data_IF_999261156096
#
_entry.id   IF_999261156096
#
_cell.length_a   1.000
_cell.length_b   1.000
_cell.length_c   1.000
_cell.angle_alpha   90.00
_cell.angle_beta   90.00
_cell.angle_gamma   90.00
#
_symmetry.space_group_name_H-M   'P 1'
#
loop_
_entity.id
_entity.type
_entity.pdbx_description
1 polymer ?
#
# COMPACT_ATOMS: atom_id res chain seq x y z
N UNK A 1 39.36 44.25 -39.40
CA UNK A 1 38.36 44.21 -38.29
C UNK A 1 37.82 42.82 -38.63
N UNK A 2 37.62 41.54 -37.58
CA UNK A 2 37.06 40.61 -37.82
C UNK A 2 36.05 40.36 -36.75
N UNK A 3 34.44 40.31 -37.32
CA UNK A 3 33.40 40.03 -36.68
C UNK A 3 33.62 38.43 -36.29
N UNK A 4 33.42 37.71 -35.08
CA UNK A 4 33.47 36.58 -34.61
C UNK A 4 31.95 36.65 -34.45
N UNK A 5 30.99 35.46 -35.14
CA UNK A 5 29.68 35.83 -34.62
C UNK A 5 29.45 34.32 -33.60
N UNK A 6 29.21 34.32 -32.75
CA UNK A 6 29.13 33.26 -31.69
C UNK A 6 27.74 32.32 -31.80
N UNK A 7 27.47 31.63 -32.46
CA UNK A 7 26.10 30.98 -32.32
C UNK A 7 26.11 30.24 -31.15
N UNK A 8 24.61 30.48 -29.95
CA UNK A 8 24.61 30.26 -29.32
C UNK A 8 23.76 28.97 -29.17
N UNK A 9 24.28 27.70 -28.94
CA UNK A 9 23.48 26.66 -28.84
C UNK A 9 22.64 26.09 -27.97
N UNK A 10 21.21 26.53 -28.27
CA UNK A 10 20.26 26.27 -27.21
C UNK A 10 19.81 24.59 -26.83
N UNK A 11 20.25 23.97 -25.58
CA UNK A 11 20.00 22.97 -25.44
C UNK A 11 18.43 22.85 -24.64
N UNK A 12 17.24 22.51 -25.70
CA UNK A 12 16.06 22.31 -25.41
C UNK A 12 16.28 20.81 -24.41
N UNK A 13 16.42 20.87 -23.19
CA UNK A 13 16.01 19.26 -22.46
C UNK A 13 14.47 19.34 -21.74
N UNK A 14 13.80 18.15 -22.93
CA UNK A 14 12.90 17.69 -22.83
C UNK A 14 12.98 16.94 -21.12
N UNK A 15 12.18 17.13 -20.54
CA UNK A 15 12.10 16.28 -19.17
C UNK A 15 10.51 15.58 -19.64
N UNK A 16 10.65 14.52 -19.85
CA UNK A 16 10.02 13.55 -19.62
C UNK A 16 9.07 13.71 -18.29
N UNK A 17 8.14 14.28 -18.14
CA UNK A 17 7.62 13.50 -17.06
C UNK A 17 6.80 12.25 -16.73
N UNK A 18 6.95 11.72 -16.44
CA UNK A 18 6.66 10.00 -16.24
C UNK A 18 5.35 10.49 -15.12
N UNK A 19 4.57 10.41 -15.32
CA UNK A 19 3.13 10.16 -14.33
C UNK A 19 3.25 8.77 -13.53
N UNK A 20 4.16 8.92 -12.16
CA UNK A 20 4.00 7.68 -11.34
C UNK A 20 2.64 7.62 -11.12
N UNK A 21 2.49 5.98 -10.94
CA UNK A 21 0.84 5.50 -10.81
C UNK A 21 0.90 5.25 -9.37
N UNK A 22 0.09 6.04 -8.90
CA UNK A 22 -0.42 5.88 -7.55
C UNK A 22 -0.22 4.10 -7.01
N UNK A 23 0.51 3.76 -6.41
CA UNK A 23 0.20 2.43 -4.85
C UNK A 23 -0.80 3.19 -4.36
N UNK A 24 -1.84 2.03 -4.01
CA UNK A 24 -2.52 2.43 -3.11
C UNK A 24 -3.07 0.86 -2.27
N UNK A 25 -3.29 0.69 -0.99
CA UNK A 25 -3.12 -0.29 -0.03
C UNK A 25 -3.99 -0.35 1.04
N UNK A 26 -5.12 -0.90 0.86
CA UNK A 26 -5.60 -1.58 1.81
C UNK A 26 -5.60 -2.23 2.95
N UNK A 27 -5.11 -2.03 4.16
CA UNK A 27 -4.28 -3.02 5.37
C UNK A 27 -5.66 -3.22 6.08
N UNK A 28 -6.72 -4.46 6.22
CA UNK A 28 -7.53 -4.43 7.56
C UNK A 28 -6.50 -4.44 9.02
N UNK A 29 -6.68 -4.13 10.37
CA UNK A 29 -6.30 -4.49 11.51
C UNK A 29 -7.33 -5.24 12.47
N UNK A 30 -7.12 -6.01 12.89
CA UNK A 30 -7.96 -7.19 13.69
C UNK A 30 -7.41 -6.97 15.04
N UNK A 31 -8.54 -7.44 15.82
CA UNK A 31 -8.12 -7.83 17.52
C UNK A 31 -7.01 -8.58 17.90
N UNK A 32 -6.18 -8.49 18.14
CA UNK A 32 -5.10 -9.57 18.61
C UNK A 32 -6.26 -10.83 19.73
N UNK A 33 -7.38 -10.33 20.24
CA UNK A 33 -8.36 -11.39 20.55
C UNK A 33 -9.36 -11.88 20.03
N UNK A 34 -9.48 -11.67 18.74
CA UNK A 34 -10.50 -12.68 17.46
C UNK A 34 -12.33 -11.74 17.58
N UNK A 35 -12.39 -10.53 18.16
CA UNK A 35 -13.32 -9.91 18.40
C UNK A 35 -13.68 -9.23 17.05
N UNK A 36 -14.68 -8.51 17.01
CA UNK A 36 -15.60 -7.97 15.82
C UNK A 36 -15.18 -6.58 15.63
N UNK A 37 -14.01 -6.22 15.80
CA UNK A 37 -14.11 -4.52 15.81
C UNK A 37 -12.55 -4.24 15.20
N UNK A 38 -13.33 -3.89 14.05
CA UNK A 38 -11.89 -3.99 12.85
C UNK A 38 -11.72 -2.11 12.25
N UNK A 39 -10.28 -1.85 11.76
CA UNK A 39 -10.22 -0.27 11.30
C UNK A 39 -9.75 -1.33 10.12
N UNK A 40 -9.90 -0.25 9.03
CA UNK A 40 -9.16 0.10 7.59
C UNK A 40 -8.29 0.92 7.34
N UNK A 41 -7.13 0.58 6.78
CA UNK A 41 -6.25 2.06 6.69
C UNK A 41 -6.58 1.54 4.74
N UNK A 42 -6.96 2.99 4.37
CA UNK A 42 -6.70 3.09 3.10
C UNK A 42 -5.26 3.97 2.74
N UNK A 43 -4.66 3.38 2.64
CA UNK A 43 -3.04 4.21 2.09
C UNK A 43 -2.93 4.39 0.83
N UNK A 44 -2.69 5.46 0.40
CA UNK A 44 -2.40 6.20 -1.20
C UNK A 44 -1.38 6.75 -1.31
N UNK A 45 -0.29 6.15 -2.24
CA UNK A 45 0.93 7.14 -2.44
C UNK A 45 0.01 8.36 -3.30
N UNK A 46 0.49 9.52 -2.82
CA UNK A 46 0.63 10.61 -3.60
C UNK A 46 1.86 11.14 -4.67
N UNK A 47 2.60 10.83 -3.90
CA UNK A 47 4.17 10.95 -4.59
C UNK A 47 5.12 10.11 -3.56
N UNK A 48 6.23 9.55 -4.32
CA UNK A 48 7.62 9.51 -3.77
C UNK A 48 7.28 9.50 -1.94
N UNK A 49 7.29 10.76 -1.77
CA UNK A 49 7.80 11.64 -0.62
C UNK A 49 6.75 11.89 0.19
N UNK A 50 5.41 11.47 -0.36
CA UNK A 50 3.95 11.87 0.21
C UNK A 50 3.11 10.66 0.21
N UNK A 51 2.31 10.74 0.79
CA UNK A 51 1.23 9.32 1.11
C UNK A 51 -0.16 10.26 2.25
N UNK A 52 -1.03 9.77 1.70
CA UNK A 52 -2.03 9.98 2.31
C UNK A 52 -2.69 8.72 3.22
N UNK A 53 -3.53 8.43 4.54
CA UNK A 53 -3.60 7.23 5.41
C UNK A 53 -5.15 8.27 5.06
N UNK A 54 -6.43 6.98 4.92
CA UNK A 54 -7.42 7.24 5.74
C UNK A 54 -7.83 5.84 6.46
N UNK A 55 -7.70 5.94 7.86
CA UNK A 55 -8.37 4.96 9.07
C UNK A 55 -9.68 5.24 8.84
N UNK A 56 -10.65 3.91 9.29
CA UNK A 56 -11.83 4.10 9.26
C UNK A 56 -11.86 2.46 10.03
N UNK A 57 -12.85 2.85 11.50
CA UNK A 57 -13.64 1.68 12.06
C UNK A 57 -14.57 0.98 10.88
N UNK A 58 -14.32 -0.19 10.19
CA UNK A 58 -14.65 -1.28 9.47
C UNK A 58 -15.83 -1.79 9.58
N UNK A 59 -15.79 -2.36 11.49
CA UNK A 59 -16.23 -3.45 12.05
C UNK A 59 -16.54 -2.70 13.46
N UNK A 60 -17.60 -2.89 14.27
CA UNK A 60 -17.76 -2.94 15.47
C UNK A 60 -18.06 -0.48 15.79
N UNK A 61 -18.09 -0.24 16.77
CA UNK A 61 -18.15 0.91 17.35
C UNK A 61 -16.90 1.51 17.92
N UNK A 62 -16.08 2.59 17.87
CA UNK A 62 -14.67 2.47 18.05
C UNK A 62 -14.52 3.79 18.23
N UNK A 63 -13.84 4.38 19.00
CA UNK A 63 -12.82 5.72 18.96
C UNK A 63 -11.45 5.71 18.49
N UNK A 64 -10.95 6.21 17.72
CA UNK A 64 -9.27 6.33 17.05
C UNK A 64 -8.55 6.96 18.11
N UNK A 65 -7.66 6.63 18.82
CA UNK A 65 -6.65 7.37 19.56
C UNK A 65 -5.30 7.64 18.66
N UNK A 66 -5.29 6.60 18.39
CA UNK A 66 -3.73 6.02 17.85
C UNK A 66 -3.77 5.16 16.52
N UNK A 67 -2.71 5.28 15.33
CA UNK A 67 -2.06 4.88 14.24
C UNK A 67 -0.72 4.52 14.49
N UNK A 68 -0.14 3.52 14.64
CA UNK A 68 0.95 2.96 14.05
C UNK A 68 1.44 2.49 13.14
N UNK A 69 2.79 3.12 12.55
CA UNK A 69 3.54 2.33 11.84
C UNK A 69 4.85 1.71 11.29
N UNK A 70 5.33 0.82 10.17
CA UNK A 70 6.54 0.73 10.43
C UNK A 70 6.78 1.13 8.57
N UNK A 71 7.88 1.76 8.40
CA UNK A 71 8.70 2.13 7.09
C UNK A 71 10.12 0.99 6.81
N UNK A 72 9.72 1.25 5.39
CA UNK A 72 10.92 0.20 4.86
C UNK A 72 12.42 1.05 5.01
N UNK A 73 12.24 2.35 5.23
CA UNK A 73 13.44 3.01 5.37
C UNK A 73 13.77 3.80 6.35
N UNK A 74 15.06 4.04 6.95
CA UNK A 74 14.69 4.35 8.17
C UNK A 74 14.42 6.10 7.71
N UNK A 75 13.97 6.47 8.47
CA UNK A 75 13.75 8.14 8.57
C UNK A 75 14.19 9.17 10.23
N UNK A 76 13.91 10.11 9.68
CA UNK A 76 13.82 10.60 11.47
C UNK A 76 12.92 11.90 11.65
N UNK A 77 12.63 12.47 12.43
CA UNK A 77 11.85 13.04 13.44
C UNK A 77 11.64 14.60 12.45
N UNK A 78 13.21 14.67 11.64
CA UNK A 78 13.60 15.77 11.08
C UNK A 78 12.92 15.45 9.33
N UNK A 79 12.81 13.99 8.76
CA UNK A 79 12.40 13.87 7.56
C UNK A 79 11.63 14.44 7.68
N UNK A 80 10.22 13.56 8.85
CA UNK A 80 8.76 13.33 8.10
C UNK A 80 8.04 14.54 8.49
N UNK A 81 6.94 15.07 8.27
CA UNK A 81 6.10 15.86 8.60
C UNK A 81 4.56 15.00 8.59
N UNK A 82 3.56 15.06 9.74
CA UNK A 82 2.24 14.70 9.69
C UNK A 82 1.17 15.72 10.08
N UNK A 83 0.29 15.63 9.03
CA UNK A 83 -0.91 16.65 8.95
C UNK A 83 -2.19 15.93 8.85
N UNK A 84 -2.77 16.73 9.51
CA UNK A 84 -4.18 15.91 9.38
C UNK A 84 -5.16 16.67 10.62
N UNK A 85 -6.40 17.01 10.76
CA UNK A 85 -7.57 18.31 11.60
C UNK A 85 -7.74 17.45 13.15
N UNK A 86 -7.27 15.78 12.97
CA UNK A 86 -7.21 14.99 14.10
C UNK A 86 -5.84 14.94 15.01
N UNK A 87 -5.23 14.72 14.05
CA UNK A 87 -3.57 14.95 14.40
C UNK A 87 -3.40 15.52 15.55
N UNK A 88 -3.19 15.11 16.87
CA UNK A 88 -2.64 16.07 17.91
C UNK A 88 -1.33 15.81 18.68
N UNK A 89 -0.64 14.63 18.37
CA UNK A 89 0.45 14.55 18.58
C UNK A 89 0.81 13.87 17.54
N UNK A 90 2.28 13.51 17.21
CA UNK A 90 3.26 12.44 17.02
C UNK A 90 4.72 12.65 17.47
N UNK A 91 4.91 10.80 17.61
CA UNK A 91 6.22 10.07 17.57
C UNK A 91 6.88 9.67 16.68
N UNK A 92 7.97 9.86 16.70
CA UNK A 92 8.93 8.93 16.27
C UNK A 92 10.24 8.29 16.79
N UNK A 93 10.44 6.89 16.30
CA UNK A 93 11.43 6.48 17.05
C UNK A 93 11.55 4.95 16.24
N UNK A 94 12.72 4.64 15.49
CA UNK A 94 13.01 3.78 14.94
C UNK A 94 12.87 2.16 15.57
N UNK A 95 12.08 1.51 15.18
CA UNK A 95 11.95 0.34 15.77
C UNK A 95 11.20 0.46 17.53
N UNK A 96 11.03 1.84 18.14
CA UNK A 96 10.73 1.85 19.39
C UNK A 96 9.73 2.47 19.92
N UNK A 97 8.56 3.24 18.77
CA UNK A 97 7.10 3.98 19.01
C UNK A 97 6.65 2.53 19.80
N UNK A 98 6.38 2.77 20.91
CA UNK A 98 5.20 1.93 21.42
C UNK A 98 4.06 3.28 22.84
N UNK A 99 4.12 4.23 22.59
CA UNK A 99 3.32 4.86 23.53
C UNK A 99 3.73 6.23 23.17
N UNK A 100 2.32 6.83 23.08
CA UNK A 100 2.06 8.33 22.62
C UNK A 100 1.36 9.06 23.91
N UNK A 101 1.35 8.62 25.07
CA UNK A 101 1.25 8.73 26.10
C UNK A 101 -0.19 8.99 26.69
N UNK A 102 -1.23 9.67 27.60
CA UNK A 102 -2.11 8.94 27.85
C UNK A 102 -3.11 8.07 27.31
N UNK A 103 -2.48 6.56 27.81
CA UNK A 103 -3.08 4.95 27.56
C UNK A 103 -3.53 5.02 26.38
N UNK A 104 -2.84 6.09 25.35
CA UNK A 104 -2.02 5.38 23.80
C UNK A 104 -1.11 4.69 23.62
N UNK A 105 -1.01 3.63 23.93
CA UNK A 105 0.04 2.58 24.02
C UNK A 105 -0.16 0.89 23.11
N UNK A 106 0.44 0.90 22.49
CA UNK A 106 0.86 -0.67 22.07
C UNK A 106 1.46 -1.67 22.66
N UNK A 107 1.85 -1.23 24.20
CA UNK A 107 3.07 -2.29 25.16
C UNK A 107 2.53 -3.44 24.96
N UNK A 108 2.67 -4.46 25.04
CA UNK A 108 2.17 -6.05 25.26
C UNK A 108 1.79 -6.67 23.47
N UNK A 109 1.55 -6.26 22.29
CA UNK A 109 0.93 -6.16 21.11
C UNK A 109 2.26 -7.44 20.15
N UNK A 110 3.42 -7.67 21.00
CA UNK A 110 4.76 -7.74 20.61
C UNK A 110 5.56 -7.11 19.34
N UNK A 111 5.08 -5.98 18.64
CA UNK A 111 4.67 -4.97 17.65
C UNK A 111 5.38 -3.48 18.44
N UNK A 112 6.64 -3.40 17.48
CA UNK A 112 7.01 -1.72 17.75
C UNK A 112 6.74 -1.40 16.83
N UNK A 113 6.77 0.32 16.43
CA UNK A 113 6.72 0.58 15.38
C UNK A 113 7.81 2.02 15.28
N UNK A 114 8.13 2.56 13.66
CA UNK A 114 8.69 3.50 13.56
C UNK A 114 8.33 4.70 14.16
N UNK A 115 6.74 4.85 13.39
CA UNK A 115 5.95 6.36 13.75
C UNK A 115 4.43 5.94 14.79
N UNK A 116 4.24 6.79 15.48
CA UNK A 116 3.24 7.12 16.25
C UNK A 116 2.06 7.60 15.60
N UNK A 117 0.96 8.12 15.17
CA UNK A 117 0.28 8.94 15.20
C UNK A 117 -0.71 9.33 15.99
N UNK A 118 -1.19 10.29 17.24
CA UNK A 118 -2.00 10.56 18.07
C UNK A 118 -3.20 11.05 17.52
N UNK A 119 -4.34 10.51 17.41
CA UNK A 119 -5.94 11.17 16.96
C UNK A 119 -6.97 11.76 17.83
N UNK A 120 -7.09 12.28 18.46
CA UNK A 120 -8.04 13.19 18.85
C UNK A 120 -7.61 13.52 20.14
N UNK A 121 -8.38 13.95 21.42
CA UNK A 121 -8.18 14.14 22.72
C UNK A 121 -8.28 12.73 23.92
N UNK A 122 -7.57 13.23 24.79
CA UNK A 122 -8.05 12.03 25.58
C UNK A 122 -9.23 12.10 26.41
N UNK A 123 -9.94 10.99 26.53
CA UNK A 123 -11.22 11.32 27.32
C UNK A 123 -12.67 10.22 26.80
N UNK A 124 -12.87 9.21 27.64
CA UNK A 124 -14.31 8.98 27.06
C UNK A 124 -15.32 9.73 26.74
N UNK A 125 -15.47 9.80 25.71
CA UNK A 125 -16.89 10.65 24.87
C UNK A 125 -16.67 12.25 24.80
N UNK A 126 -14.79 12.28 24.43
CA UNK A 126 -14.78 13.97 24.16
C UNK A 126 -15.07 14.08 22.62
N UNK A 127 -14.11 13.03 22.02
CA UNK A 127 -13.91 13.10 20.96
C UNK A 127 -14.05 11.53 20.21
N UNK A 128 -15.39 11.33 19.06
CA UNK A 128 -15.95 9.77 18.76
C UNK A 128 -15.46 9.68 17.28
N UNK A 129 -13.99 9.07 17.22
CA UNK A 129 -13.27 9.59 15.71
C UNK A 129 -13.24 7.82 15.45
N UNK A 130 -14.52 7.56 14.56
CA UNK A 130 -14.73 6.20 13.42
C UNK A 130 -14.06 6.13 12.54
N UNK A 131 -13.25 7.73 12.06
CA UNK A 131 -13.19 8.18 10.67
C UNK A 131 -11.89 8.78 10.93
N UNK A 132 -10.37 8.96 10.26
CA UNK A 132 -9.95 9.97 10.10
C UNK A 132 -8.76 10.20 9.36
N UNK A 133 -8.62 11.16 8.40
CA UNK A 133 -7.48 10.97 7.36
C UNK A 133 -6.29 12.11 7.25
N UNK A 134 -5.41 11.94 7.60
CA UNK A 134 -3.91 12.52 7.57
C UNK A 134 -2.70 12.27 6.50
N UNK A 135 -1.84 13.05 5.87
CA UNK A 135 -0.95 12.80 4.92
C UNK A 135 0.76 13.06 6.04
N UNK A 136 1.40 12.05 5.46
CA UNK A 136 2.60 11.85 5.94
C UNK A 136 3.57 12.44 4.53
N UNK A 137 4.60 13.25 4.70
CA UNK A 137 5.62 13.54 3.95
C UNK A 137 6.54 13.83 4.60
N UNK A 138 7.68 13.33 3.10
CA UNK A 138 8.89 13.81 3.68
C UNK A 138 9.46 14.99 3.20
N UNK A 139 10.25 15.83 4.27
CA UNK A 139 10.89 16.95 4.18
C UNK A 139 11.95 17.05 3.70
N UNK A 140 12.46 15.89 3.55
CA UNK A 140 14.08 15.75 2.71
C UNK A 140 14.25 15.00 1.49
N UNK A 141 12.50 14.85 0.71
CA UNK A 141 12.41 14.33 -0.58
C UNK A 141 12.74 12.54 -0.20
N UNK A 142 13.10 12.13 0.97
CA UNK A 142 12.88 10.39 0.99
C UNK A 142 12.01 10.20 0.33
N UNK A 143 11.54 8.57 0.44
CA UNK A 143 10.85 8.29 0.17
C UNK A 143 9.95 7.64 1.40
N UNK A 144 8.70 7.83 1.48
CA UNK A 144 7.66 7.16 2.16
C UNK A 144 7.34 6.18 2.17
N UNK A 145 7.89 4.84 2.01
CA UNK A 145 7.53 3.55 2.11
C UNK A 145 7.30 2.49 3.21
N UNK A 146 5.85 2.22 3.42
CA UNK A 146 6.13 1.57 4.42
C UNK A 146 6.25 -0.04 4.03
N UNK A 147 6.79 -0.66 5.61
CA UNK A 147 7.04 -2.13 5.84
C UNK A 147 5.53 -2.27 5.71
N UNK A 148 4.69 -3.20 4.83
CA UNK A 148 4.06 -3.96 4.52
C UNK A 148 4.04 -5.10 4.82
N UNK A 149 4.81 -6.02 5.76
CA UNK A 149 4.86 -6.99 6.35
C UNK A 149 5.45 -6.87 7.75
N UNK A 150 6.36 -5.85 8.46
CA UNK A 150 6.42 -5.35 9.97
C UNK A 150 4.97 -4.95 10.93
N UNK A 151 3.84 -5.17 9.89
CA UNK A 151 3.02 -5.14 10.31
C UNK A 151 2.33 -3.44 10.91
N UNK A 152 1.20 -3.13 10.92
CA UNK A 152 0.35 -2.15 11.64
C UNK A 152 -0.41 -1.53 12.50
N UNK A 153 -0.33 -0.67 13.54
CA UNK A 153 -1.18 -0.64 14.87
C UNK A 153 -2.20 -0.17 14.94
N UNK A 154 -3.32 -0.16 15.61
CA UNK A 154 -4.03 0.95 16.21
C UNK A 154 -4.74 0.60 17.61
N UNK A 155 -4.58 2.16 17.98
CA UNK A 155 -5.42 1.85 19.18
C UNK A 155 -6.66 2.67 19.22
N UNK A 156 -7.13 1.61 20.25
CA UNK A 156 -8.80 2.08 20.37
C UNK A 156 -9.59 2.35 21.60
N UNK A 157 -10.10 3.46 21.88
CA UNK A 157 -11.31 3.92 22.98
C UNK A 157 -12.74 3.46 22.77
N UNK A 158 -13.23 3.20 24.17
CA UNK A 158 -14.66 3.27 23.83
C UNK A 158 -15.52 2.09 22.99
N UNK A 159 -14.79 1.22 22.78
CA UNK A 159 -15.12 -0.03 22.13
C UNK A 159 -16.48 -0.37 22.50
N UNK A 160 -17.24 -1.05 21.34
CA UNK A 160 -18.48 -1.98 21.87
C UNK A 160 -20.10 -0.83 22.17
N UNK A 161 -20.72 -1.47 22.52
CA UNK A 161 -22.32 -1.04 22.95
C UNK A 161 -22.02 -0.02 23.92
N UNK A 162 -21.38 -0.33 24.66
CA UNK A 162 -21.43 0.05 26.42
C UNK A 162 -20.62 1.28 26.52
N UNK A 163 -19.22 1.44 25.68
CA UNK A 163 -18.33 2.35 25.02
C UNK A 163 -17.01 2.48 26.35
N UNK A 164 -17.20 1.38 26.57
CA UNK A 164 -16.12 1.02 28.01
C UNK A 164 -15.00 0.61 27.99
N UNK A 165 -14.67 -0.03 26.21
CA UNK A 165 -13.51 -1.41 26.37
C UNK A 165 -12.83 -0.72 25.79
N UNK A 166 -11.17 -0.96 25.69
CA UNK A 166 -10.66 -0.59 24.50
C UNK A 166 -9.66 -1.59 23.99
N UNK A 167 -9.57 -1.45 23.13
CA UNK A 167 -8.37 -2.09 21.68
C UNK A 167 -7.04 -2.02 21.12
N UNK A 168 -6.41 -2.79 20.96
CA UNK A 168 -5.26 -2.84 20.37
C UNK A 168 -5.00 -3.56 19.20
N UNK A 169 -5.47 -3.22 18.13
CA UNK A 169 -5.19 -4.24 16.74
C UNK A 169 -4.06 -4.22 16.12
N UNK A 170 -3.57 -5.42 15.48
CA UNK A 170 -2.63 -5.46 14.50
C UNK A 170 -2.91 -5.80 13.05
N UNK A 171 -2.16 -5.78 11.98
CA UNK A 171 -2.71 -6.18 10.90
C UNK A 171 -1.57 -6.03 10.26
N UNK A 172 -1.30 -6.73 8.90
CA UNK A 172 -0.60 -6.70 8.00
C UNK A 172 -1.44 -6.74 6.20
N UNK A 173 -0.21 -6.24 5.23
CA UNK A 173 -1.05 -5.98 3.99
C UNK A 173 -1.01 -7.53 3.69
N UNK A 174 -2.23 -7.76 2.92
CA UNK A 174 -2.28 -8.87 2.32
C UNK A 174 -2.57 -8.61 1.02
N UNK A 175 -1.86 -9.16 0.18
CA UNK A 175 -2.07 -8.41 -1.79
C UNK A 175 -3.57 -9.26 -2.17
N UNK A 176 -4.29 -8.56 -3.01
CA UNK A 176 -5.45 -9.15 -3.09
C UNK A 176 -5.17 -10.66 -4.09
N UNK A 177 -5.80 -11.40 -3.63
CA UNK A 177 -5.37 -13.12 -4.11
C UNK A 177 -5.73 -12.84 -6.47
N UNK A 178 -4.74 -12.68 -6.78
CA UNK A 178 -5.14 -12.50 -8.50
C UNK A 178 -5.84 -13.98 -8.89
N UNK A 179 -6.83 -14.20 -9.44
CA UNK A 179 -7.36 -15.79 -9.73
C UNK A 179 -6.64 -15.92 -10.96
N UNK A 180 -6.40 -17.20 -10.43
CA UNK A 180 -5.31 -18.61 -11.53
C UNK A 180 -6.21 -18.09 -12.85
N UNK A 181 -6.16 -17.31 -13.83
CA UNK A 181 -6.93 -17.70 -15.18
C UNK A 181 -6.09 -19.21 -15.77
N UNK A 182 -6.93 -20.06 -15.29
CA UNK A 182 -6.40 -21.38 -15.69
C UNK A 182 -7.07 -21.18 -17.15
N UNK A 183 -5.79 -20.97 -18.59
CA UNK A 183 -5.86 -21.19 -19.46
C UNK A 183 -6.19 -22.92 -19.73
N UNK A 184 -7.57 -22.34 -20.40
CA UNK A 184 -7.76 -23.77 -21.26
C UNK A 184 -6.98 -24.49 -21.72
N UNK A 185 -7.03 -26.00 -21.87
CA UNK A 185 -5.57 -26.45 -22.49
C UNK A 185 -6.07 -26.29 -23.63
N UNK A 186 -5.25 -26.25 -24.28
CA UNK A 186 -5.32 -26.51 -25.85
C UNK A 186 -5.82 -27.80 -26.33
N UNK A 187 -7.79 -27.37 -26.52
CA UNK A 187 -8.08 -28.95 -27.50
C UNK A 187 -7.35 -28.83 -28.79
N UNK A 188 -6.62 -30.05 -29.35
CA UNK A 188 -6.19 -30.27 -30.12
C UNK A 188 -6.97 -30.14 -31.85
N UNK A 189 -6.84 -29.02 -32.10
CA UNK A 189 -8.02 -28.66 -33.15
C UNK A 189 -8.13 -30.14 -34.38
N UNK A 190 -8.65 -30.68 -34.78
CA UNK A 190 -8.94 -31.57 -35.75
C UNK A 190 -7.90 -31.44 -37.15
N UNK A 191 -8.15 -30.01 -37.61
CA UNK A 191 -7.74 -29.46 -38.71
C UNK A 191 -6.09 -29.59 -39.13
N UNK A 192 -5.49 -29.91 -37.54
CA UNK A 192 -3.68 -30.50 -37.96
C UNK A 192 -3.62 -31.49 -38.09
N UNK A 193 -4.27 -32.50 -38.22
CA UNK A 193 -4.37 -33.87 -38.59
C UNK A 193 -4.76 -34.55 -40.43
N UNK A 194 -5.56 -33.32 -40.45
CA UNK A 194 -5.77 -33.25 -41.78
C UNK A 194 -4.87 -32.80 -42.93
N UNK A 195 -3.97 -31.85 -42.43
CA UNK A 195 -2.77 -31.80 -43.12
C UNK A 195 -1.65 -32.68 -43.34
N UNK A 196 -1.42 -33.33 -42.08
CA UNK A 196 -0.59 -34.46 -42.43
C UNK A 196 -1.08 -35.48 -43.47
N UNK A 197 -1.69 -35.86 -43.39
CA UNK A 197 -2.79 -36.68 -44.23
C UNK A 197 -2.94 -36.30 -45.83
N UNK A 198 -3.19 -35.49 -46.45
CA UNK A 198 -2.63 -35.02 -47.68
C UNK A 198 -1.37 -34.64 -47.96
N UNK A 199 -0.73 -34.36 -47.37
CA UNK A 199 1.46 -34.41 -47.67
C UNK A 199 1.44 -36.09 -48.13
N UNK A 200 1.37 -36.70 -48.14
CA UNK A 200 1.85 -37.95 -48.49
C UNK A 200 0.98 -38.65 -49.71
N UNK A 201 -0.28 -38.50 -49.68
CA UNK A 201 -0.71 -39.00 -50.86
C UNK A 201 -0.42 -38.22 -52.36
N UNK A 202 -0.49 -37.09 -51.93
CA UNK A 202 0.20 -36.09 -53.41
C UNK A 202 1.64 -36.25 -54.16
N UNK A 203 2.87 -37.00 -53.09
CA UNK A 203 3.80 -37.54 -53.56
C UNK A 203 3.97 -38.93 -54.31
N UNK A 204 3.04 -39.58 -53.86
CA UNK A 204 3.15 -41.11 -54.81
C UNK A 204 2.49 -41.23 -56.35
N UNK A 205 1.67 -39.75 -56.74
CA UNK A 205 0.40 -39.47 -58.25
C UNK A 205 1.89 -39.06 -58.94
N UNK A 206 2.99 -38.60 -58.85
CA UNK A 206 3.51 -38.34 -60.04
C UNK A 206 4.66 -38.57 -60.35
N UNK A 207 5.19 -39.81 -60.12
CA UNK A 207 6.35 -40.78 -60.46
C UNK A 207 6.00 -41.62 -61.60
N UNK A 208 4.63 -41.74 -62.10
CA UNK A 208 4.01 -42.97 -62.97
C UNK A 208 4.00 -42.08 -64.62
N UNK A 209 3.95 -40.98 -64.63
CA UNK A 209 4.08 -40.31 -65.98
C UNK A 209 5.43 -40.25 -66.78
N UNK A 210 6.78 -40.45 -66.35
CA UNK A 210 7.76 -40.09 -66.72
C UNK A 210 8.23 -41.33 -67.06
N UNK A 211 8.10 -42.14 -68.31
CA UNK A 211 8.62 -43.63 -68.68
C UNK A 211 7.99 -44.19 -69.71
N UNK A 212 7.82 -43.59 -70.90
CA UNK A 212 7.67 -43.47 -72.21
C UNK A 212 8.95 -43.97 -73.11
#
# INVERSE_FOLDING_TARGET
MKKIVILGLILITTSIIQAQKASAYSVTLTDFGGRDTEVTLDITQTSTSKVQVNAQVSSGIADIQGLFFNFTNILTSSDLKVTGTDVTKVAYNNDAVVDLGNGVTMQGTSTTFDLGVKIGTSGIGKDDIQSTSFTIESLTGKAVDFDLTSGFGARLTSVGANRQESRKLVGTYTPPVVPTVVLPTAVPEPTTFLLVGVGILGLMGLRKKMMR
#
